data_IF_975311892966
#
_entry.id   IF_975311892966
#
_cell.length_a   1.000
_cell.length_b   1.000
_cell.length_c   1.000
_cell.angle_alpha   90.00
_cell.angle_beta   90.00
_cell.angle_gamma   90.00
#
_symmetry.space_group_name_H-M   'P 1'
#
loop_
_entity.id
_entity.type
_entity.pdbx_description
1 polymer ?
#
# COMPACT_ATOMS: atom_id res chain seq x y z
N UNK A 1 -12.80 30.24 -24.09
CA UNK A 1 -13.09 29.29 -25.34
C UNK A 1 -12.04 28.23 -24.12
N UNK A 2 -12.48 27.06 -23.38
CA UNK A 2 -12.15 26.27 -22.49
C UNK A 2 -11.01 25.09 -23.21
N UNK A 3 -10.03 25.35 -23.81
CA UNK A 3 -9.46 23.93 -24.09
C UNK A 3 -9.53 22.87 -23.49
N UNK A 4 -10.53 21.92 -23.96
CA UNK A 4 -10.53 20.38 -23.34
C UNK A 4 -9.50 19.90 -23.81
N UNK A 5 -8.94 19.76 -23.02
CA UNK A 5 -7.12 19.05 -22.51
C UNK A 5 -8.24 17.30 -23.05
N UNK A 6 -6.77 17.04 -23.78
CA UNK A 6 -6.78 15.55 -24.26
C UNK A 6 -6.64 14.81 -22.96
N UNK A 7 -7.44 13.69 -22.97
CA UNK A 7 -6.87 12.76 -21.82
C UNK A 7 -6.63 12.01 -22.21
N UNK A 8 -4.94 11.89 -20.89
CA UNK A 8 -4.19 11.23 -20.99
C UNK A 8 -4.32 9.42 -21.94
N UNK A 9 -2.85 8.90 -22.16
CA UNK A 9 -3.51 7.60 -23.11
C UNK A 9 -3.13 6.64 -21.64
N UNK A 10 -4.47 5.26 -21.23
CA UNK A 10 -4.43 4.73 -20.46
C UNK A 10 -2.68 4.55 -19.97
N UNK A 11 -2.65 3.60 -21.42
CA UNK A 11 -1.03 3.11 -21.17
C UNK A 11 0.30 3.85 -20.38
N UNK A 12 0.36 5.28 -20.52
CA UNK A 12 0.71 6.09 -19.95
C UNK A 12 0.73 5.84 -18.38
N UNK A 13 -0.41 5.84 -17.92
CA UNK A 13 -0.82 5.62 -16.76
C UNK A 13 -0.97 4.81 -15.96
N UNK A 14 -0.61 3.40 -16.51
CA UNK A 14 -0.13 2.51 -15.90
C UNK A 14 0.80 2.16 -15.58
N UNK A 15 1.81 2.74 -17.13
CA UNK A 15 3.61 2.99 -17.14
C UNK A 15 3.92 3.63 -15.51
N UNK A 16 3.10 5.04 -15.20
CA UNK A 16 3.44 5.84 -13.96
C UNK A 16 3.31 4.71 -12.71
N UNK A 17 1.97 4.03 -12.46
CA UNK A 17 1.39 3.27 -11.70
C UNK A 17 2.83 2.45 -11.20
N UNK A 18 3.18 1.32 -12.65
CA UNK A 18 4.07 0.62 -12.62
C UNK A 18 5.22 0.78 -11.89
N UNK A 19 5.57 2.15 -12.50
CA UNK A 19 7.05 2.71 -12.26
C UNK A 19 7.01 3.00 -10.45
N UNK A 20 6.14 3.73 -10.09
CA UNK A 20 6.05 4.46 -8.33
C UNK A 20 6.00 2.68 -7.74
N UNK A 21 5.29 1.75 -7.81
CA UNK A 21 4.87 0.50 -7.24
C UNK A 21 6.38 -0.05 -7.51
N UNK A 22 7.40 0.24 -8.81
CA UNK A 22 9.01 -0.61 -8.52
C UNK A 22 9.53 0.69 -7.66
N UNK A 23 9.31 1.52 -7.78
CA UNK A 23 10.43 2.45 -6.48
C UNK A 23 10.16 2.37 -5.36
N UNK A 24 8.64 2.11 -4.91
CA UNK A 24 8.18 1.56 -3.39
C UNK A 24 9.25 0.15 -3.02
N UNK A 25 8.99 -0.35 -4.20
CA UNK A 25 10.02 -2.05 -3.71
C UNK A 25 11.57 -1.35 -3.55
N UNK A 26 11.73 -0.96 -4.26
CA UNK A 26 13.21 -0.27 -3.86
C UNK A 26 13.27 0.42 -2.98
N UNK A 27 12.59 1.28 -2.70
CA UNK A 27 12.57 1.40 -0.56
C UNK A 27 12.46 0.15 -0.19
N UNK A 28 11.53 -0.52 -0.37
CA UNK A 28 11.44 -1.83 0.69
C UNK A 28 12.51 -2.37 1.19
N UNK A 29 13.29 -2.84 -0.04
CA UNK A 29 14.71 -3.28 -0.27
C UNK A 29 15.46 -2.85 0.86
N UNK A 30 15.77 -1.41 0.52
CA UNK A 30 16.55 -0.56 1.20
C UNK A 30 16.34 -0.59 2.95
N UNK A 31 15.07 -0.61 3.30
CA UNK A 31 14.70 -0.87 4.54
C UNK A 31 14.54 -2.13 5.26
N UNK A 32 14.39 -3.32 4.44
CA UNK A 32 14.79 -4.36 4.59
C UNK A 32 16.29 -4.88 4.59
N UNK A 33 17.41 -4.01 3.98
CA UNK A 33 18.57 -4.05 4.61
C UNK A 33 18.91 -3.49 6.01
N UNK A 34 18.01 -2.57 6.41
CA UNK A 34 18.68 -1.47 7.94
C UNK A 34 17.86 -2.94 9.13
N UNK A 35 16.44 -3.45 8.70
CA UNK A 35 15.83 -4.12 9.52
C UNK A 35 16.47 -5.47 9.72
N UNK A 36 16.99 -6.06 8.88
CA UNK A 36 18.06 -7.66 8.62
C UNK A 36 18.98 -7.15 9.75
N UNK A 37 19.62 -5.71 9.58
CA UNK A 37 20.84 -5.56 10.62
C UNK A 37 20.21 -5.44 12.18
N UNK A 38 19.11 -4.90 12.59
CA UNK A 38 18.36 -4.38 13.60
C UNK A 38 18.21 -5.92 14.23
N UNK A 39 17.56 -6.69 13.47
CA UNK A 39 17.00 -7.50 14.32
C UNK A 39 18.32 -9.16 14.12
N UNK A 40 19.47 -8.70 13.58
CA UNK A 40 20.37 -9.72 13.76
C UNK A 40 21.08 -9.71 15.28
N UNK A 41 21.31 -8.31 15.71
CA UNK A 41 21.52 -7.72 16.76
C UNK A 41 20.61 -8.19 18.03
N UNK A 42 19.43 -7.74 17.71
CA UNK A 42 18.18 -8.13 19.18
C UNK A 42 17.28 -9.76 18.72
N UNK A 43 18.17 -10.71 17.77
CA UNK A 43 17.55 -12.05 17.65
C UNK A 43 17.39 -12.86 18.74
N UNK A 44 18.85 -13.01 20.08
CA UNK A 44 19.23 -13.49 20.73
C UNK A 44 18.40 -13.14 21.77
N UNK A 45 17.89 -11.96 21.70
CA UNK A 45 16.65 -11.58 23.04
C UNK A 45 15.27 -11.68 22.19
N UNK A 46 15.47 -11.54 21.22
CA UNK A 46 13.85 -11.27 20.59
C UNK A 46 13.79 -12.23 19.51
N UNK A 47 13.35 -13.38 18.94
CA UNK A 47 13.09 -13.76 18.14
C UNK A 47 11.64 -13.60 17.45
N UNK A 48 10.97 -13.19 18.11
CA UNK A 48 9.93 -12.45 17.38
C UNK A 48 10.05 -11.71 16.06
N UNK A 49 10.89 -10.65 16.15
CA UNK A 49 11.35 -9.75 14.96
C UNK A 49 11.54 -10.74 13.84
N UNK A 50 11.76 -11.56 14.06
CA UNK A 50 11.89 -12.28 12.42
C UNK A 50 10.58 -12.43 11.76
N UNK A 51 9.13 -12.35 12.62
CA UNK A 51 7.90 -12.66 11.92
C UNK A 51 8.15 -11.39 11.62
N UNK A 52 8.29 -10.00 12.40
CA UNK A 52 7.93 -8.45 11.44
C UNK A 52 9.00 -8.46 10.46
N UNK A 53 10.34 -8.99 10.08
CA UNK A 53 11.26 -9.05 9.09
C UNK A 53 10.59 -9.71 7.82
N UNK A 54 9.94 -10.62 8.44
CA UNK A 54 8.96 -11.66 6.67
C UNK A 54 7.96 -10.59 6.52
N UNK A 55 6.71 -9.96 7.84
CA UNK A 55 5.78 -9.53 7.10
C UNK A 55 6.59 -8.27 6.22
N UNK A 56 7.41 -7.63 6.67
CA UNK A 56 8.33 -7.07 5.07
C UNK A 56 8.71 -7.10 4.13
N UNK A 57 8.99 -8.61 4.04
CA UNK A 57 9.87 -8.80 3.22
C UNK A 57 8.40 -9.19 1.92
N UNK A 58 7.59 -10.38 2.72
CA UNK A 58 6.03 -10.53 2.04
C UNK A 58 5.67 -9.11 1.61
N UNK A 59 5.02 -7.80 1.91
CA UNK A 59 5.17 -6.63 1.69
C UNK A 59 5.84 -6.33 0.49
N UNK A 60 7.24 -5.93 0.35
CA UNK A 60 8.12 -6.31 -0.95
C UNK A 60 7.46 -7.08 -2.01
N UNK A 61 7.69 -8.07 -1.65
CA UNK A 61 7.34 -9.10 -2.96
C UNK A 61 5.35 -9.07 -3.06
N UNK A 62 4.77 -8.49 -2.76
CA UNK A 62 3.35 -8.41 -3.30
C UNK A 62 3.34 -6.88 -4.05
N UNK A 63 4.55 -6.24 -3.38
CA UNK A 63 3.97 -4.79 -4.21
C UNK A 63 4.98 -5.21 -5.46
N UNK A 64 6.35 -5.94 -5.82
CA UNK A 64 6.50 -6.11 -6.61
C UNK A 64 5.58 -6.90 -7.83
N UNK A 65 4.58 -8.15 -7.23
CA UNK A 65 3.59 -8.49 -8.23
C UNK A 65 2.55 -7.96 -8.75
N UNK A 66 2.73 -6.93 -8.05
CA UNK A 66 1.60 -5.74 -8.26
C UNK A 66 2.30 -4.80 -9.25
N UNK A 67 3.60 -4.51 -9.20
CA UNK A 67 4.24 -3.41 -10.26
C UNK A 67 3.86 -4.21 -11.95
N UNK A 68 4.74 -5.67 -11.55
CA UNK A 68 4.00 -6.15 -12.47
C UNK A 68 3.34 -6.63 -13.51
N UNK A 69 2.18 -6.75 -12.84
CA UNK A 69 0.69 -6.77 -13.18
C UNK A 69 0.11 -5.50 -13.66
N UNK A 70 0.41 -4.34 -13.14
CA UNK A 70 0.03 -2.97 -13.52
C UNK A 70 0.75 -2.98 -15.08
N UNK A 71 2.34 -3.34 -15.19
CA UNK A 71 3.21 -3.23 -16.61
C UNK A 71 2.27 -4.32 -17.53
N UNK A 72 2.12 -5.46 -17.21
CA UNK A 72 1.32 -6.09 -18.17
C UNK A 72 -0.10 -5.27 -18.57
N UNK A 73 -0.70 -4.89 -18.00
CA UNK A 73 -1.61 -4.61 -18.50
C UNK A 73 -1.55 -3.21 -19.21
N UNK A 74 -0.43 -2.58 -19.30
CA UNK A 74 -0.13 -0.98 -19.94
C UNK A 74 0.04 -1.56 -21.23
N UNK A 75 0.59 -2.94 -21.08
CA UNK A 75 1.37 -3.38 -22.50
C UNK A 75 0.10 -3.59 -23.51
N UNK A 76 -0.93 -4.69 -22.74
CA UNK A 76 -1.94 -5.43 -23.17
C UNK A 76 -2.81 -4.17 -23.48
N UNK A 77 -3.38 -2.93 -23.11
CA UNK A 77 -3.64 -1.80 -23.01
C UNK A 77 -4.00 -1.16 -24.52
N UNK A 78 -5.41 -1.20 -25.48
CA UNK A 78 -4.78 -0.24 -27.21
C UNK A 78 -4.86 0.67 -27.27
N UNK A 79 -3.75 0.92 -27.82
CA UNK A 79 -3.45 2.27 -28.34
C UNK A 79 -4.76 3.06 -28.88
N UNK A 80 -4.33 4.33 -27.76
CA UNK A 80 -5.70 4.95 -27.87
C UNK A 80 -6.57 5.23 -26.99
N UNK A 81 -6.85 4.44 -26.08
CA UNK A 81 -7.59 4.66 -25.13
C UNK A 81 -7.84 5.34 -23.99
N UNK A 82 -8.38 6.28 -23.44
CA UNK A 82 -8.31 7.13 -23.00
C UNK A 82 -9.20 7.25 -21.74
N UNK A 83 -7.98 7.73 -20.65
CA UNK A 83 -8.60 7.46 -19.17
C UNK A 83 -9.14 8.79 -18.88
N UNK A 84 -10.01 8.47 -17.74
CA UNK A 84 -10.06 10.23 -16.93
C UNK A 84 -9.57 9.86 -15.57
N UNK A 85 -8.11 9.98 -15.97
CA UNK A 85 -7.08 10.15 -14.55
C UNK A 85 -7.52 11.10 -13.66
N UNK A 86 -7.88 11.95 -14.17
CA UNK A 86 -8.23 13.25 -13.13
C UNK A 86 -9.36 12.91 -12.41
N UNK A 87 -10.68 12.23 -12.88
CA UNK A 87 -11.47 11.77 -11.97
C UNK A 87 -11.11 10.00 -10.80
N UNK A 88 -9.97 9.78 -11.66
CA UNK A 88 -9.18 8.88 -10.98
C UNK A 88 -8.02 8.87 -9.83
N UNK A 89 -7.23 9.88 -10.00
CA UNK A 89 -7.15 10.63 -8.25
C UNK A 89 -7.66 11.15 -7.76
N UNK A 90 -8.53 11.86 -7.99
CA UNK A 90 -9.81 12.16 -6.77
C UNK A 90 -10.35 11.42 -5.97
N UNK A 91 -10.25 10.15 -6.40
CA UNK A 91 -10.55 9.03 -5.24
C UNK A 91 -9.63 8.65 -4.24
N UNK A 92 -8.33 8.93 -4.74
CA UNK A 92 -7.00 8.66 -3.94
C UNK A 92 -7.41 9.74 -3.49
N UNK A 93 -7.83 10.29 -2.17
CA UNK A 93 -7.67 11.40 -1.29
C UNK A 93 -7.21 11.49 -0.20
N UNK A 94 -6.12 12.87 -0.03
CA UNK A 94 -5.17 12.90 1.10
C UNK A 94 -5.95 12.27 2.51
N UNK A 95 -7.28 12.24 2.45
CA UNK A 95 -8.36 11.98 3.80
C UNK A 95 -8.23 10.44 3.99
N UNK A 96 -8.10 9.75 2.66
CA UNK A 96 -7.29 8.58 2.92
C UNK A 96 -6.24 7.70 3.48
N UNK A 97 -5.46 8.83 3.05
CA UNK A 97 -3.90 9.04 3.25
C UNK A 97 -3.87 9.41 4.83
N UNK A 98 -4.34 10.42 4.95
CA UNK A 98 -4.75 11.01 6.56
C UNK A 98 -5.59 9.77 7.68
N UNK A 99 -6.71 9.13 7.16
CA UNK A 99 -7.13 7.92 7.79
C UNK A 99 -5.96 7.04 8.50
N UNK A 100 -5.39 6.19 7.18
CA UNK A 100 -4.44 5.70 7.29
C UNK A 100 -3.42 5.75 8.13
N UNK A 101 -2.62 7.10 8.12
CA UNK A 101 -1.80 7.56 8.87
C UNK A 101 -2.15 7.69 10.70
N UNK A 102 -3.23 8.13 10.51
CA UNK A 102 -4.04 8.83 12.18
C UNK A 102 -4.44 7.25 12.63
N UNK A 103 -4.25 5.59 11.91
CA UNK A 103 -4.01 4.75 13.03
C UNK A 103 -5.45 4.54 13.20
N UNK A 104 -5.64 2.80 12.77
CA UNK A 104 -7.00 2.56 13.76
C UNK A 104 -7.35 3.31 14.88
N UNK A 105 -8.46 4.71 14.91
CA UNK A 105 -9.44 4.81 15.58
C UNK A 105 -10.13 3.83 16.66
N UNK A 106 -9.61 3.76 18.20
CA UNK A 106 -9.87 2.26 18.85
C UNK A 106 -10.93 3.00 18.78
N UNK A 107 -12.45 2.37 18.54
CA UNK A 107 -13.67 2.30 19.03
C UNK A 107 -12.94 2.31 20.27
N UNK A 108 -14.04 2.50 21.07
CA UNK A 108 -14.39 2.72 22.53
C UNK A 108 -14.66 1.61 22.75
N UNK A 109 -13.89 0.41 23.31
CA UNK A 109 -14.53 -0.94 23.73
C UNK A 109 -15.94 -0.78 23.99
N UNK A 110 -17.15 -1.55 23.86
CA UNK A 110 -18.51 -1.27 24.21
C UNK A 110 -18.11 -1.34 25.71
N UNK A 111 -18.77 -0.19 26.56
CA UNK A 111 -18.75 -0.35 27.81
C UNK A 111 -19.34 -2.05 27.97
N UNK A 112 -18.78 -2.64 29.25
CA UNK A 112 -19.31 -4.47 29.17
C UNK A 112 -20.06 -3.82 30.13
N UNK A 113 -21.55 -3.66 29.46
CA UNK A 113 -22.63 -4.01 30.15
C UNK A 113 -22.66 -4.82 31.46
N UNK A 114 -22.63 -4.22 32.40
CA UNK A 114 -22.61 -5.07 33.45
C UNK A 114 -22.88 -6.63 33.48
N UNK A 115 -21.43 -7.21 34.12
CA UNK A 115 -21.92 -9.27 34.01
C UNK A 115 -22.88 -9.15 35.15
N UNK A 116 -23.97 -9.53 34.39
CA UNK A 116 -24.75 -10.27 35.48
C UNK A 116 -24.59 -11.63 35.44
N UNK A 117 -23.46 -11.32 36.61
CA UNK A 117 -23.26 -13.00 37.13
C UNK A 117 -24.68 -14.02 37.21
N UNK A 118 -24.16 -14.82 36.37
CA UNK A 118 -25.81 -15.72 36.08
C UNK A 118 -26.13 -16.56 37.83
N UNK A 119 -25.65 -16.08 39.18
CA UNK A 119 -26.46 -16.65 39.98
C UNK A 119 -26.60 -15.79 40.93
N UNK A 120 -27.49 -14.62 40.36
CA UNK A 120 -28.78 -14.13 41.07
C UNK A 120 -29.70 -14.45 41.20
#
# INVERSE_FOLDING_TARGET
MSGRAALPCLRESLDLVAQEASDLVNLGDQIQGVISRLVSAALPSDPSLLIDAQAADLLSQRLSGLANFVGALAEAAPAGLAADIEAAIRTLTLAEQARRLSGPTMSPAPETGEMMTFWD
#
